data_IF_724813459845
#
_entry.id   IF_724813459845
#
_cell.length_a   1.000
_cell.length_b   1.000
_cell.length_c   1.000
_cell.angle_alpha   90.00
_cell.angle_beta   90.00
_cell.angle_gamma   90.00
#
_symmetry.space_group_name_H-M   'P 1'
#
loop_
_entity.id
_entity.type
_entity.pdbx_description
1 polymer ?
#
# COMPACT_ATOMS: atom_id res chain seq x y z
N UNK A 1 -14.81 3.86 -5.95
CA UNK A 1 -15.04 5.76 -6.26
C UNK A 1 -14.64 6.38 -4.77
N UNK A 2 -14.11 7.43 -4.95
CA UNK A 2 -13.49 8.62 -3.76
C UNK A 2 -14.16 9.95 -4.07
N UNK A 3 -15.33 10.27 -3.25
CA UNK A 3 -15.55 11.36 -3.79
C UNK A 3 -15.43 12.14 -2.70
N UNK A 4 -15.47 13.96 -2.92
CA UNK A 4 -15.22 14.58 -2.03
C UNK A 4 -15.37 14.71 -0.76
N UNK A 5 -14.12 14.83 -0.08
CA UNK A 5 -14.41 14.91 1.69
C UNK A 5 -14.04 13.50 2.07
N UNK A 6 -14.27 12.47 1.25
CA UNK A 6 -14.00 11.45 1.32
C UNK A 6 -12.87 10.49 1.10
N UNK A 7 -12.02 9.46 1.64
CA UNK A 7 -10.43 8.91 2.26
C UNK A 7 -11.03 7.40 2.18
N UNK A 8 -9.96 6.93 2.56
CA UNK A 8 -9.08 5.38 2.70
C UNK A 8 -8.40 5.89 4.22
N UNK A 9 -8.61 5.03 5.09
CA UNK A 9 -7.67 5.01 5.95
C UNK A 9 -6.71 3.88 5.94
N UNK A 10 -5.29 4.48 6.55
CA UNK A 10 -4.18 3.57 5.78
C UNK A 10 -4.31 2.15 6.63
N UNK A 11 -3.98 1.13 5.59
CA UNK A 11 -4.37 -0.79 5.68
C UNK A 11 -3.25 -1.13 4.73
N UNK A 12 -3.22 -2.74 5.53
CA UNK A 12 -2.37 -3.50 4.55
C UNK A 12 -3.43 -4.22 3.41
N UNK A 13 -3.13 -4.70 2.64
CA UNK A 13 -3.98 -5.23 1.70
C UNK A 13 -4.20 -6.61 1.90
N UNK A 14 -3.16 -7.45 2.75
CA UNK A 14 -3.01 -8.39 2.77
C UNK A 14 -3.60 -9.09 4.31
N UNK A 15 -4.36 -10.28 4.33
CA UNK A 15 -4.60 -10.28 5.54
C UNK A 15 -4.59 -10.75 7.12
N UNK A 16 -3.28 -11.13 6.56
CA UNK A 16 -2.77 -11.86 7.66
C UNK A 16 -1.78 -10.89 8.83
N UNK A 17 -1.92 -11.26 9.86
CA UNK A 17 -0.92 -10.40 11.22
C UNK A 17 0.59 -10.54 11.26
N UNK A 18 1.29 -9.54 12.32
CA UNK A 18 2.53 -9.61 11.85
C UNK A 18 2.60 -11.52 12.11
N UNK A 19 3.85 -11.91 11.81
CA UNK A 19 4.68 -13.00 11.82
C UNK A 19 3.68 -14.18 11.52
N UNK A 20 2.72 -13.92 10.33
CA UNK A 20 2.02 -15.02 9.68
C UNK A 20 2.57 -15.19 8.21
N UNK A 21 3.29 -16.72 7.98
CA UNK A 21 3.83 -16.80 6.58
C UNK A 21 2.56 -16.65 5.76
N UNK A 22 2.41 -16.29 4.73
CA UNK A 22 1.09 -16.12 3.54
C UNK A 22 0.82 -17.29 3.13
N UNK A 23 -0.33 -17.79 3.42
CA UNK A 23 -0.77 -19.24 2.64
C UNK A 23 -2.01 -18.60 2.07
N UNK A 24 -2.05 -18.31 0.82
CA UNK A 24 -3.44 -17.92 0.13
C UNK A 24 -3.67 -16.68 0.19
N UNK A 25 -2.58 -15.50 -0.12
CA UNK A 25 -2.84 -14.21 0.99
C UNK A 25 -1.82 -13.31 -0.66
N UNK A 26 -2.39 -11.72 -0.38
CA UNK A 26 -2.38 -11.01 -1.53
C UNK A 26 -0.58 -10.71 -1.60
N UNK A 27 -0.11 -10.97 -2.21
CA UNK A 27 1.43 -10.80 -2.76
C UNK A 27 1.76 -9.30 -3.31
N UNK A 28 0.89 -8.96 -4.03
CA UNK A 28 1.64 -7.40 -4.59
C UNK A 28 0.14 -6.60 -5.15
N UNK A 29 -0.52 -5.64 -4.66
CA UNK A 29 -1.34 -4.64 -5.02
C UNK A 29 -1.17 -3.67 -6.59
N UNK A 30 -2.06 -4.08 -7.23
CA UNK A 30 -2.30 -3.10 -8.80
C UNK A 30 -3.40 -1.74 -8.71
N UNK A 31 -2.86 -0.92 -8.07
CA UNK A 31 -3.83 0.18 -8.21
C UNK A 31 -4.18 1.22 -9.01
N UNK A 32 -4.98 1.08 -10.20
CA UNK A 32 -5.14 1.12 -11.76
C UNK A 32 -6.03 2.95 -11.05
N UNK A 33 -5.52 3.97 -11.87
CA UNK A 33 -6.33 5.33 -11.72
C UNK A 33 -7.18 5.46 -12.89
N UNK A 34 -8.27 5.22 -12.73
CA UNK A 34 -9.28 5.68 -13.60
C UNK A 34 -9.51 6.92 -13.96
N UNK A 35 -9.43 7.41 -12.97
CA UNK A 35 -9.54 9.11 -13.06
C UNK A 35 -8.54 9.34 -11.86
N UNK A 36 -7.82 10.68 -11.80
CA UNK A 36 -7.32 11.47 -10.57
C UNK A 36 -8.06 12.78 -9.86
N UNK A 37 -8.57 12.66 -9.03
CA UNK A 37 -9.00 13.83 -8.11
C UNK A 37 -8.02 15.02 -8.58
N UNK A 38 -8.71 16.16 -9.01
CA UNK A 38 -8.16 17.50 -9.36
C UNK A 38 -7.18 18.05 -8.02
N UNK A 39 -7.76 17.88 -6.55
CA UNK A 39 -7.18 18.24 -5.47
C UNK A 39 -7.43 17.36 -4.59
N UNK A 40 -6.56 16.64 -3.53
CA UNK A 40 -6.07 15.44 -3.04
C UNK A 40 -6.22 14.64 -3.65
N UNK A 41 -6.92 13.52 -2.67
CA UNK A 41 -7.03 11.68 -3.20
C UNK A 41 -5.35 11.16 -3.16
N UNK A 42 -4.37 11.63 -3.19
CA UNK A 42 -3.13 10.92 -3.17
C UNK A 42 -3.50 9.48 -2.52
N UNK A 43 -2.88 8.72 -3.04
CA UNK A 43 -1.97 7.53 -2.33
C UNK A 43 -1.01 7.55 -1.34
N UNK A 44 -1.60 7.42 0.29
CA UNK A 44 -0.86 7.87 1.04
C UNK A 44 0.50 6.89 1.61
N UNK A 45 1.72 6.44 1.83
CA UNK A 45 2.21 5.42 2.48
C UNK A 45 2.81 6.11 3.63
N UNK A 46 2.61 5.69 4.74
CA UNK A 46 3.03 6.01 6.19
C UNK A 46 4.46 5.91 6.30
N UNK A 47 4.74 4.79 6.03
CA UNK A 47 6.11 4.36 6.20
C UNK A 47 7.47 4.21 5.26
N UNK A 48 7.05 4.33 3.67
CA UNK A 48 7.74 3.68 2.73
C UNK A 48 9.44 4.85 2.79
N UNK A 49 9.57 5.92 3.76
CA UNK A 49 10.63 6.22 3.36
C UNK A 49 11.47 5.70 4.33
N UNK A 50 11.03 4.64 5.47
CA UNK A 50 11.81 3.45 6.14
C UNK A 50 12.63 4.56 7.46
N UNK A 51 11.54 5.71 7.95
CA UNK A 51 12.38 6.61 9.14
C UNK A 51 11.52 6.60 10.41
N UNK A 52 10.35 5.32 10.55
CA UNK A 52 9.74 5.74 11.29
C UNK A 52 10.17 4.93 12.97
N UNK A 53 9.58 5.12 13.79
CA UNK A 53 9.92 4.57 15.37
C UNK A 53 9.58 3.24 15.21
N UNK A 54 10.33 1.89 15.39
CA UNK A 54 9.50 0.81 15.28
C UNK A 54 9.34 0.57 17.00
N UNK A 55 8.25 -0.62 17.05
CA UNK A 55 7.68 -0.94 18.34
C UNK A 55 8.91 -2.35 18.71
N UNK A 56 9.74 -2.35 19.65
CA UNK A 56 10.73 -3.19 19.71
C UNK A 56 10.06 -4.37 20.44
N UNK A 57 8.82 -4.62 21.01
CA UNK A 57 7.82 -5.64 21.32
C UNK A 57 7.62 -6.84 20.07
N UNK A 58 7.14 -5.85 18.76
CA UNK A 58 6.55 -6.83 17.59
C UNK A 58 8.05 -6.68 16.70
N UNK A 59 8.45 -5.64 16.45
CA UNK A 59 9.51 -5.18 15.06
C UNK A 59 8.94 -4.16 13.88
N UNK A 60 7.53 -4.08 14.44
CA UNK A 60 6.71 -3.08 13.64
C UNK A 60 6.61 -1.51 13.78
N UNK A 61 6.37 -0.77 12.29
CA UNK A 61 5.92 0.63 12.92
C UNK A 61 5.18 0.63 13.44
N UNK A 62 5.09 1.73 14.28
CA UNK A 62 4.31 2.16 15.43
C UNK A 62 3.16 2.63 14.57
N UNK A 63 1.72 2.13 14.71
CA UNK A 63 0.38 2.56 14.07
C UNK A 63 0.08 3.63 13.94
N UNK A 64 -0.39 5.05 12.91
CA UNK A 64 -0.66 6.02 12.97
C UNK A 64 -1.80 6.06 14.29
N UNK A 65 -1.49 6.88 14.87
CA UNK A 65 -2.23 7.26 16.31
C UNK A 65 -3.72 8.11 15.69
N UNK A 66 -3.81 9.09 14.38
CA UNK A 66 -4.63 9.42 13.95
C UNK A 66 -4.80 9.40 12.55
N UNK A 67 -5.23 8.78 11.76
CA UNK A 67 -6.16 8.51 10.43
C UNK A 67 -6.96 9.79 10.08
N UNK A 68 -7.40 10.57 10.84
CA UNK A 68 -7.91 11.49 10.42
C UNK A 68 -6.86 12.79 9.66
N UNK A 69 -5.14 12.56 10.17
CA UNK A 69 -4.41 13.69 10.33
C UNK A 69 -3.44 12.93 9.02
N UNK A 70 -3.41 11.92 8.62
CA UNK A 70 -2.65 11.05 7.80
C UNK A 70 -1.39 12.08 6.85
N UNK A 71 -2.46 12.54 5.99
CA UNK A 71 -2.63 13.21 4.74
C UNK A 71 -2.45 15.36 5.69
N UNK A 72 -2.87 15.36 6.61
CA UNK A 72 -2.13 16.80 7.19
C UNK A 72 -0.42 17.13 7.00
N UNK A 73 -0.15 18.10 6.78
CA UNK A 73 1.18 18.18 6.70
C UNK A 73 1.92 18.35 8.05
N UNK A 74 1.14 18.57 9.28
CA UNK A 74 1.28 18.17 10.35
C UNK A 74 1.61 17.36 11.17
N UNK A 75 0.80 16.19 10.64
CA UNK A 75 0.60 14.54 10.75
C UNK A 75 1.13 13.70 10.29
N UNK A 76 1.88 14.05 9.47
CA UNK A 76 2.71 13.12 8.76
C UNK A 76 4.03 12.48 9.65
N UNK A 77 4.41 11.15 9.34
CA UNK A 77 5.37 10.49 10.09
C UNK A 77 6.23 10.86 9.32
N UNK A 78 7.54 10.85 9.91
CA UNK A 78 9.21 11.38 9.01
C UNK A 78 9.06 9.72 8.05
N UNK A 79 9.25 10.72 6.50
CA UNK A 79 9.28 9.92 5.42
C UNK A 79 8.38 9.17 4.94
N UNK A 80 7.09 9.66 5.15
CA UNK A 80 6.18 9.41 4.46
C UNK A 80 5.79 10.07 2.79
N UNK A 81 5.19 9.33 2.25
CA UNK A 81 5.13 8.89 0.50
C UNK A 81 3.67 9.45 0.53
N UNK A 82 3.18 10.51 -0.54
CA UNK A 82 2.38 10.98 -1.08
C UNK A 82 2.66 10.88 -2.26
N UNK A 83 1.85 9.97 -3.23
CA UNK A 83 1.75 9.71 -4.72
C UNK A 83 0.35 10.20 -5.33
N UNK A 84 1.07 11.08 -5.72
CA UNK A 84 -0.15 12.20 -6.93
C UNK A 84 -0.49 11.47 -8.41
N UNK A 85 -0.94 10.29 -8.64
CA UNK A 85 -0.94 9.17 -9.50
C UNK A 85 -1.83 9.95 -10.95
N UNK A 86 -1.46 9.92 -11.96
CA UNK A 86 -1.86 10.49 -13.57
C UNK A 86 -3.32 9.33 -13.69
N UNK A 87 -4.31 10.55 -14.10
CA UNK A 87 -5.19 9.29 -14.64
C UNK A 87 -4.99 8.80 -16.06
N UNK A 88 -5.05 7.23 -15.95
CA UNK A 88 -4.59 6.25 -16.60
C UNK A 88 -3.49 5.53 -16.54
N UNK A 89 -2.53 5.94 -15.22
CA UNK A 89 -1.34 5.66 -14.75
C UNK A 89 -2.14 4.54 -13.29
N UNK A 90 -0.62 3.57 -12.86
CA UNK A 90 -1.32 2.81 -11.79
C UNK A 90 0.09 3.00 -10.97
N UNK A 91 0.19 2.52 -9.40
CA UNK A 91 0.87 2.14 -8.68
C UNK A 91 1.36 0.48 -8.37
N UNK A 92 1.93 -0.20 -8.55
CA UNK A 92 2.40 -1.59 -8.15
C UNK A 92 3.11 -0.93 -6.46
N UNK A 93 2.91 -1.73 -5.78
CA UNK A 93 3.45 -2.14 -4.87
C UNK A 93 3.40 -3.68 -3.93
N UNK A 94 4.74 -4.05 -3.20
CA UNK A 94 4.36 -5.53 -3.00
C UNK A 94 4.29 -5.33 -1.34
N UNK A 95 3.03 -6.58 -0.99
CA UNK A 95 2.50 -6.66 -0.03
C UNK A 95 3.07 -7.48 1.02
N UNK A 96 4.55 -7.94 0.63
CA UNK A 96 5.18 -9.34 0.83
C UNK A 96 6.71 -9.10 0.50
N UNK A 97 7.40 -9.14 1.45
CA UNK A 97 9.02 -8.69 1.43
C UNK A 97 9.72 -10.40 0.66
N UNK A 98 10.74 -10.38 0.00
CA UNK A 98 11.40 -11.49 -0.79
C UNK A 98 11.28 -12.80 -0.15
N UNK A 99 11.58 -12.60 1.04
CA UNK A 99 11.33 -13.96 2.26
C UNK A 99 9.85 -14.65 1.82
N UNK A 100 8.95 -13.90 1.76
CA UNK A 100 7.69 -14.20 1.88
C UNK A 100 6.57 -13.71 2.94
N UNK A 101 7.62 -13.07 3.75
CA UNK A 101 6.39 -12.47 5.42
C UNK A 101 6.09 -11.21 4.48
N UNK A 102 5.25 -10.89 5.49
CA UNK A 102 4.14 -9.50 4.71
C UNK A 102 5.06 -8.43 5.32
N UNK A 103 5.06 -7.31 3.99
CA UNK A 103 5.75 -6.07 4.46
C UNK A 103 5.23 -4.96 5.12
N UNK A 104 5.12 -4.60 6.52
CA UNK A 104 5.00 -3.44 7.32
C UNK A 104 5.23 -1.98 6.30
N UNK A 105 5.45 -2.03 5.25
CA UNK A 105 6.24 -0.61 4.70
C UNK A 105 4.96 -0.62 3.40
N UNK A 106 4.17 -1.80 3.26
CA UNK A 106 3.03 -1.75 2.26
C UNK A 106 2.02 -1.32 2.91
N UNK A 107 1.88 -0.70 3.94
CA UNK A 107 1.07 0.22 4.83
C UNK A 107 0.51 1.00 3.86
N UNK A 108 -0.82 1.68 3.55
CA UNK A 108 -0.93 2.95 2.79
C UNK A 108 -2.21 2.75 2.79
N UNK A 109 -3.00 4.20 2.44
CA UNK A 109 -4.32 4.76 2.78
C UNK A 109 -4.75 5.94 1.42
N UNK A 110 -5.70 6.31 1.34
CA UNK A 110 -6.25 7.46 0.58
C UNK A 110 -6.26 8.84 0.77
N UNK A 111 -5.89 9.96 0.75
CA UNK A 111 -5.87 11.00 1.26
C UNK A 111 -7.19 11.53 0.62
N UNK A 112 -8.08 12.57 1.37
CA UNK A 112 -9.21 12.77 1.32
C UNK A 112 -9.03 13.46 -0.02
N UNK A 113 -9.94 13.12 -0.94
CA UNK A 113 -10.44 14.19 -1.89
C UNK A 113 -10.72 15.47 -1.29
N UNK A 114 -10.34 16.39 -2.13
CA UNK A 114 -10.17 18.18 -1.78
C UNK A 114 -11.54 18.99 -3.08
N UNK A 115 -11.29 18.43 -4.39
CA UNK A 115 -11.86 18.44 -5.39
C UNK A 115 -11.85 17.94 -6.71
N UNK A 116 -13.35 17.48 -6.61
CA UNK A 116 -13.21 16.65 -8.09
C UNK A 116 -13.37 14.96 -7.60
N UNK A 117 -13.57 14.02 -8.16
CA UNK A 117 -13.46 12.47 -7.66
C UNK A 117 -12.35 12.00 -7.89
N UNK A 118 -12.00 10.53 -6.99
CA UNK A 118 -11.11 9.35 -7.26
C UNK A 118 -11.44 8.62 -8.06
N UNK A 119 -11.16 7.82 -9.18
CA UNK A 119 -11.63 6.27 -9.56
C UNK A 119 -11.05 5.84 -9.62
N UNK A 120 -10.60 4.59 -8.82
CA UNK A 120 -9.17 2.97 -9.26
C UNK A 120 -10.73 2.22 -9.35
N UNK A 121 -9.43 1.08 -9.46
CA UNK A 121 -9.66 -0.19 -10.18
C UNK A 121 -8.03 -0.80 -9.25
N UNK A 122 -8.72 -1.88 -8.04
CA UNK A 122 -7.59 -2.48 -7.45
C UNK A 122 -7.32 -4.37 -7.86
N UNK A 123 -6.55 -4.42 -8.39
CA UNK A 123 -6.14 -5.79 -8.62
C UNK A 123 -5.10 -6.46 -7.56
N UNK A 124 -5.69 -7.49 -7.05
CA UNK A 124 -4.99 -8.16 -6.29
C UNK A 124 -4.49 -9.58 -6.74
N UNK A 125 -2.93 -9.98 -6.50
CA UNK A 125 -2.24 -10.55 -7.00
C UNK A 125 -2.31 -11.29 -6.08
N UNK A 126 -2.47 -12.98 -5.99
CA UNK A 126 -2.62 -13.92 -4.92
C UNK A 126 -1.47 -15.14 -4.62
N UNK A 127 -0.54 -14.85 -4.09
CA UNK A 127 0.60 -16.35 -3.69
C UNK A 127 -0.01 -17.16 -3.53
N UNK A 128 -0.24 -18.99 -4.80
CA UNK A 128 -1.18 -20.19 -4.38
C UNK A 128 0.03 -20.52 -3.53
N UNK A 129 0.94 -20.56 -3.31
CA UNK A 129 1.77 -21.53 -2.60
C UNK A 129 2.44 -20.77 -1.62
N UNK A 130 3.51 -21.68 -0.22
CA UNK A 130 4.12 -20.66 0.86
C UNK A 130 5.34 -20.75 -0.67
N UNK A 131 5.94 -19.46 -0.21
CA UNK A 131 6.96 -18.76 -0.40
C UNK A 131 8.10 -19.85 -0.54
N UNK A 132 8.84 -20.33 -1.60
CA UNK A 132 10.18 -21.16 -1.93
C UNK A 132 11.10 -20.37 -1.61
N UNK A 133 12.12 -19.80 -1.46
CA UNK A 133 13.50 -19.41 -1.46
C UNK A 133 14.37 -19.92 -2.67
N UNK A 134 14.06 -20.96 -2.72
CA UNK A 134 14.76 -21.67 -4.23
C UNK A 134 14.04 -21.63 -5.33
N UNK A 135 12.72 -21.03 -5.74
CA UNK A 135 11.49 -20.97 -6.44
C UNK A 135 11.53 -19.57 -6.97
N UNK A 136 12.97 -19.42 -7.74
CA UNK A 136 13.12 -17.69 -8.32
C UNK A 136 12.47 -18.03 -9.69
N UNK A 137 11.49 -18.59 -9.74
CA UNK A 137 10.61 -18.39 -11.22
C UNK A 137 9.09 -17.50 -10.74
N UNK A 138 8.55 -17.73 -9.69
CA UNK A 138 7.45 -17.12 -9.38
C UNK A 138 6.99 -15.29 -9.08
N UNK A 139 8.31 -14.94 -9.06
CA UNK A 139 8.04 -13.41 -9.12
C UNK A 139 8.84 -12.95 -10.81
N UNK A 140 9.57 -13.72 -11.55
CA UNK A 140 9.38 -13.39 -12.66
C UNK A 140 8.06 -13.40 -13.73
N UNK A 141 7.20 -14.11 -13.09
CA UNK A 141 5.72 -14.23 -13.63
C UNK A 141 5.04 -12.92 -13.52
N UNK A 142 4.83 -12.33 -11.96
CA UNK A 142 4.05 -10.99 -11.76
C UNK A 142 4.80 -9.87 -13.00
N UNK A 143 6.33 -9.71 -13.18
CA UNK A 143 7.02 -8.58 -14.36
C UNK A 143 6.27 -8.90 -15.34
N UNK A 144 6.06 -10.24 -16.12
CA UNK A 144 5.37 -10.52 -17.17
C UNK A 144 3.99 -9.71 -17.18
N UNK A 145 3.20 -9.53 -16.17
CA UNK A 145 1.67 -8.76 -16.49
C UNK A 145 2.10 -7.54 -17.13
N UNK A 146 3.07 -6.71 -16.92
CA UNK A 146 3.66 -5.69 -17.05
C UNK A 146 3.69 -5.39 -18.25
N UNK A 147 4.34 -5.99 -19.34
CA UNK A 147 4.56 -6.24 -20.25
C UNK A 147 3.90 -6.42 -21.46
#
# INVERSE_FOLDING_TARGET
>A
TIAAGEKYNSHHDYFSGPAKQLKDDRIATFLIYLQSAEVGGETFFPWAGGKEKIDPRTGWPYRPLDYNRECDPEGQPEGAVKVAVPTGSAVLFYNTLPNGEVDPYSQHGSCPVKVGEKWTATVWTRGKDRFDPNDRWKYAEILKMCA
#
